data_IF_543216331393
#
_entry.id   IF_543216331393
#
_cell.length_a   1.000
_cell.length_b   1.000
_cell.length_c   1.000
_cell.angle_alpha   90.00
_cell.angle_beta   90.00
_cell.angle_gamma   90.00
#
_symmetry.space_group_name_H-M   'P 1'
#
loop_
_entity.id
_entity.type
_entity.pdbx_description
1 polymer ?
#
# COMPACT_ATOMS: atom_id res chain seq x y z
N UNK A 1 29.94 0.27 7.75
CA UNK A 1 28.98 -1.02 7.23
C UNK A 1 28.07 -1.71 8.01
N UNK A 2 27.52 -1.73 7.53
CA UNK A 2 25.97 -2.03 8.23
C UNK A 2 24.51 -1.98 6.86
N UNK A 3 24.58 -3.09 6.40
CA UNK A 3 23.55 -2.91 5.48
C UNK A 3 22.22 -3.35 6.03
N UNK A 4 21.27 -2.73 6.98
CA UNK A 4 20.55 -3.33 7.10
C UNK A 4 19.36 -3.98 6.51
N UNK A 5 19.40 -5.05 5.61
CA UNK A 5 18.21 -6.15 5.39
C UNK A 5 16.94 -5.94 5.91
N UNK A 6 15.55 -5.15 5.75
CA UNK A 6 14.57 -5.57 6.44
C UNK A 6 14.57 -6.74 6.11
N UNK A 7 13.93 -7.97 6.95
CA UNK A 7 13.63 -9.46 7.07
C UNK A 7 12.33 -8.91 6.42
N UNK A 8 11.93 -9.51 5.56
CA UNK A 8 10.33 -9.77 5.02
C UNK A 8 10.03 -10.60 5.95
N UNK A 9 9.19 -10.71 6.79
CA UNK A 9 8.80 -11.84 7.54
C UNK A 9 7.73 -12.50 6.41
N UNK A 10 8.26 -13.84 6.16
CA UNK A 10 7.89 -14.58 5.68
C UNK A 10 6.88 -15.33 6.31
N UNK A 11 5.05 -15.24 5.78
CA UNK A 11 4.49 -15.83 6.40
C UNK A 11 5.01 -17.49 6.38
N UNK A 12 5.13 -18.61 7.31
CA UNK A 12 5.64 -19.86 7.15
C UNK A 12 3.81 -20.30 7.07
N UNK A 13 3.71 -20.85 6.02
CA UNK A 13 2.29 -21.30 6.58
C UNK A 13 2.62 -22.73 7.35
N UNK A 14 1.90 -23.19 8.59
CA UNK A 14 2.00 -24.73 9.12
C UNK A 14 2.39 -25.71 7.79
N UNK A 15 2.94 -26.47 8.25
CA UNK A 15 3.57 -27.34 7.55
C UNK A 15 2.23 -28.73 7.79
N UNK A 16 1.65 -28.91 7.07
CA UNK A 16 0.57 -29.62 6.95
C UNK A 16 -1.14 -29.22 6.45
N UNK A 17 -1.24 -27.45 6.43
CA UNK A 17 -2.53 -27.31 6.45
C UNK A 17 -2.85 -26.95 4.80
N UNK A 18 -4.12 -27.79 4.46
CA UNK A 18 -4.39 -27.59 3.13
C UNK A 18 -5.50 -26.61 3.22
N UNK A 19 -5.93 -25.79 3.94
CA UNK A 19 -6.68 -24.75 4.58
C UNK A 19 -6.82 -24.10 3.69
N UNK A 20 -7.90 -23.47 2.86
CA UNK A 20 -7.91 -22.39 2.08
C UNK A 20 -8.27 -21.67 3.22
N UNK A 21 -7.79 -20.50 2.99
CA UNK A 21 -7.86 -18.88 3.67
C UNK A 21 -8.99 -17.74 2.39
N UNK A 22 -10.48 -17.46 3.72
CA UNK A 22 -10.67 -16.56 3.03
C UNK A 22 -10.10 -14.77 3.24
N UNK A 23 -10.91 -14.09 1.87
CA UNK A 23 -9.63 -12.66 1.63
C UNK A 23 -10.61 -12.16 0.70
N UNK A 24 -10.03 -10.40 0.99
CA UNK A 24 -11.30 -9.61 0.03
C UNK A 24 -9.66 -9.38 -0.49
N UNK A 25 -9.58 -8.96 -2.24
CA UNK A 25 -8.63 -8.25 -2.47
C UNK A 25 -9.28 -7.15 -2.92
N UNK A 26 -8.02 -6.34 -2.45
CA UNK A 26 -7.99 -4.84 -1.45
C UNK A 26 -7.34 -3.71 -2.71
N UNK A 27 -6.41 -4.09 -3.63
CA UNK A 27 -6.16 -3.24 -4.60
C UNK A 27 -5.77 -4.31 -5.51
N UNK A 28 -5.43 -4.00 -7.06
CA UNK A 28 -5.11 -4.63 -8.05
C UNK A 28 -4.09 -3.78 -8.79
N UNK A 29 -2.88 -4.42 -9.03
CA UNK A 29 -1.92 -3.68 -9.78
C UNK A 29 -1.70 -4.42 -11.20
N UNK A 30 -1.99 -6.20 -11.23
CA UNK A 30 -1.63 -6.79 -11.96
C UNK A 30 -2.45 -8.25 -11.48
N UNK A 31 -2.50 -9.39 -12.20
CA UNK A 31 -2.43 -10.54 -11.66
C UNK A 31 -1.22 -11.15 -11.04
N UNK A 32 0.16 -10.50 -11.52
CA UNK A 32 1.14 -10.93 -10.95
C UNK A 32 1.71 -9.74 -9.67
N UNK A 33 0.67 -9.18 -9.11
CA UNK A 33 0.68 -7.79 -8.02
C UNK A 33 -0.44 -7.45 -7.59
N UNK A 34 -1.03 -8.32 -6.47
CA UNK A 34 -2.13 -7.57 -6.06
C UNK A 34 -2.18 -7.56 -4.41
N UNK A 35 -3.22 -6.94 -3.57
CA UNK A 35 -2.89 -7.01 -2.47
C UNK A 35 -4.38 -7.60 -2.00
N UNK A 36 -4.33 -8.35 -0.97
CA UNK A 36 -5.13 -8.94 -0.14
C UNK A 36 -5.42 -8.73 0.95
N UNK A 37 -6.49 -8.90 1.71
CA UNK A 37 -6.87 -8.86 3.53
C UNK A 37 -7.20 -9.80 4.06
N UNK A 38 -7.05 -10.58 5.05
CA UNK A 38 -8.26 -11.74 5.34
C UNK A 38 -8.97 -11.73 6.16
N UNK A 39 -9.95 -12.04 5.69
CA UNK A 39 -11.34 -12.25 6.45
C UNK A 39 -11.27 -13.00 8.13
N UNK A 40 -11.76 -11.90 8.56
CA UNK A 40 -12.08 -12.51 10.24
C UNK A 40 -11.82 -11.20 10.95
N UNK A 41 -11.74 -11.25 12.45
CA UNK A 41 -11.82 -10.22 13.31
C UNK A 41 -11.12 -9.03 13.18
N UNK A 42 -9.89 -9.51 12.25
CA UNK A 42 -9.19 -7.52 11.81
C UNK A 42 -10.21 -6.95 11.13
N UNK A 43 -10.79 -7.20 10.16
CA UNK A 43 -11.96 -6.23 9.12
C UNK A 43 -12.82 -5.55 10.34
N UNK A 44 -13.29 -5.74 10.98
CA UNK A 44 -14.03 -4.98 12.29
C UNK A 44 -13.02 -3.73 12.61
N UNK A 45 -11.64 -4.12 13.02
CA UNK A 45 -10.58 -3.59 13.95
C UNK A 45 -10.02 -2.80 12.93
N UNK A 46 -10.16 -2.80 11.60
CA UNK A 46 -9.59 -1.68 10.25
C UNK A 46 -10.86 -1.04 10.28
N UNK A 47 -11.95 -1.44 9.90
CA UNK A 47 -13.21 -0.45 10.17
C UNK A 47 -13.14 0.33 11.08
N UNK A 48 -13.05 0.07 12.48
CA UNK A 48 -12.90 1.13 13.18
C UNK A 48 -11.94 1.89 13.23
N UNK A 49 -10.40 1.54 12.89
CA UNK A 49 -9.25 2.15 12.79
C UNK A 49 -9.29 3.09 11.94
N UNK A 50 -10.04 3.40 10.58
CA UNK A 50 -10.15 3.87 9.56
C UNK A 50 -11.18 5.17 10.00
N UNK A 51 -12.66 4.62 10.98
CA UNK A 51 -13.67 5.94 11.23
C UNK A 51 -12.79 6.61 12.46
N UNK A 52 -11.95 5.91 13.00
CA UNK A 52 -11.62 6.58 14.23
C UNK A 52 -10.08 7.79 13.53
N UNK A 53 -9.03 7.67 12.96
CA UNK A 53 -8.53 8.23 11.97
C UNK A 53 -9.35 9.34 11.63
N UNK A 54 -10.40 9.02 10.96
CA UNK A 54 -11.30 9.70 9.78
C UNK A 54 -11.64 10.73 10.88
N UNK A 55 -12.24 10.60 12.00
CA UNK A 55 -13.08 11.17 12.79
C UNK A 55 -11.79 12.62 13.57
N UNK A 56 -10.52 11.93 14.25
CA UNK A 56 -9.08 12.26 14.49
C UNK A 56 -9.04 13.34 13.68
N UNK A 57 -8.55 12.88 12.69
CA UNK A 57 -7.35 13.71 11.64
C UNK A 57 -8.15 14.31 11.21
N UNK A 58 -10.01 14.52 11.00
CA UNK A 58 -10.66 15.38 9.84
C UNK A 58 -10.40 16.71 11.10
N UNK A 59 -10.04 17.03 12.49
CA UNK A 59 -10.46 18.11 12.70
C UNK A 59 -8.75 18.88 12.88
N UNK A 60 -9.15 19.76 12.70
CA UNK A 60 -7.58 20.76 12.01
C UNK A 60 -7.09 20.95 13.56
N UNK A 61 -7.25 21.26 14.37
CA UNK A 61 -6.77 21.50 16.12
C UNK A 61 -5.88 19.73 15.88
N UNK A 62 -6.15 18.63 15.66
CA UNK A 62 -5.27 17.53 16.20
C UNK A 62 -4.28 17.54 14.67
N UNK A 63 -4.29 18.09 13.68
CA UNK A 63 -3.93 17.61 12.68
C UNK A 63 -2.50 18.83 12.72
N UNK A 64 -2.67 19.86 13.54
CA UNK A 64 -1.48 20.75 13.65
C UNK A 64 -0.84 20.20 15.05
N UNK A 65 -1.13 19.59 15.88
CA UNK A 65 -0.54 18.80 16.97
C UNK A 65 0.18 17.50 16.01
N UNK A 66 0.21 17.44 14.94
CA UNK A 66 0.94 16.15 14.17
C UNK A 66 1.65 16.68 12.80
N UNK A 67 1.58 17.88 12.64
CA UNK A 67 1.90 18.39 11.24
C UNK A 67 4.07 18.03 11.47
N UNK A 68 3.87 17.45 10.49
CA UNK A 68 5.67 16.88 9.87
C UNK A 68 6.62 17.89 9.13
N UNK A 69 8.00 18.25 10.12
CA UNK A 69 8.52 19.20 9.77
C UNK A 69 9.38 18.72 8.50
N UNK A 70 9.62 17.34 8.66
CA UNK A 70 10.03 16.54 7.01
C UNK A 70 9.51 15.14 6.94
N UNK A 71 9.52 14.89 6.36
CA UNK A 71 8.54 13.66 5.49
C UNK A 71 10.14 12.75 5.09
N UNK A 72 10.45 11.73 5.42
CA UNK A 72 11.43 10.48 4.90
C UNK A 72 10.42 9.50 4.06
N UNK A 73 11.49 8.98 3.24
CA UNK A 73 11.23 7.75 2.64
C UNK A 73 11.10 6.67 3.82
N UNK A 74 10.11 5.67 3.83
CA UNK A 74 9.83 4.91 4.33
C UNK A 74 9.08 5.05 5.74
N UNK A 75 8.49 6.28 6.43
CA UNK A 75 7.97 6.65 7.08
C UNK A 75 6.70 6.53 6.80
N UNK A 76 5.98 6.03 8.53
CA UNK A 76 4.55 5.76 8.39
C UNK A 76 3.95 7.19 8.87
N UNK A 77 2.94 7.10 8.04
CA UNK A 77 2.26 9.04 8.24
C UNK A 77 0.61 8.60 8.22
N UNK A 78 -0.08 9.30 8.49
CA UNK A 78 -1.26 9.33 8.34
C UNK A 78 -1.83 9.93 6.69
N UNK A 79 -2.74 9.86 6.32
CA UNK A 79 -2.40 10.72 4.60
C UNK A 79 -4.22 10.63 4.25
N UNK A 80 -4.51 11.43 3.90
CA UNK A 80 -6.55 11.67 3.06
C UNK A 80 -6.05 10.23 1.56
N UNK A 81 -6.86 9.52 1.38
CA UNK A 81 -7.12 8.97 0.36
C UNK A 81 -8.45 9.87 -0.82
N UNK A 82 -7.85 10.32 -1.23
CA UNK A 82 -8.80 11.83 -2.23
C UNK A 82 -9.59 10.46 -2.96
N UNK A 83 -10.23 9.79 -2.89
CA UNK A 83 -11.45 8.93 -3.60
C UNK A 83 -12.78 9.33 -2.50
N UNK A 84 -12.76 8.62 -1.31
CA UNK A 84 -13.32 8.92 0.07
C UNK A 84 -13.18 10.01 0.89
N UNK A 85 -12.10 10.68 0.68
CA UNK A 85 -11.81 11.97 1.92
C UNK A 85 -11.00 10.91 3.03
N UNK A 86 -11.49 9.92 3.16
CA UNK A 86 -11.32 9.20 4.79
C UNK A 86 -9.58 9.53 4.99
N UNK A 87 -9.14 8.94 6.08
CA UNK A 87 -7.87 8.90 6.70
C UNK A 87 -7.23 7.28 7.34
N UNK A 88 -5.96 7.10 6.35
CA UNK A 88 -5.74 5.84 6.31
C UNK A 88 -3.76 5.85 7.09
N UNK A 89 -3.40 4.94 7.48
CA UNK A 89 -2.17 4.66 7.53
C UNK A 89 -1.66 4.20 6.52
N UNK A 90 -0.32 4.74 5.84
CA UNK A 90 0.46 4.99 4.58
C UNK A 90 1.66 4.95 4.97
N UNK A 91 2.61 4.37 3.78
CA UNK A 91 4.13 4.83 3.96
C UNK A 91 4.55 5.58 2.44
N UNK A 92 5.36 6.05 3.12
CA UNK A 92 5.87 7.14 1.89
C UNK A 92 7.14 6.22 1.41
N UNK A 93 6.77 5.79 0.37
CA UNK A 93 7.62 5.27 -0.75
C UNK A 93 8.56 6.32 -1.93
N UNK A 94 8.46 7.60 -2.11
CA UNK A 94 9.26 7.76 -2.63
C UNK A 94 8.57 9.61 -2.62
N UNK A 95 9.12 10.79 -2.70
CA UNK A 95 9.22 11.93 -2.87
C UNK A 95 10.01 12.65 -3.83
N UNK A 96 9.61 13.42 -4.75
CA UNK A 96 9.96 14.39 -5.48
C UNK A 96 9.21 15.74 -5.56
N UNK A 97 9.93 16.91 -6.24
CA UNK A 97 9.20 18.09 -6.29
C UNK A 97 7.93 18.40 -7.14
N UNK A 98 6.62 19.03 -6.62
CA UNK A 98 6.25 19.29 -7.65
C UNK A 98 6.56 19.74 -8.83
N UNK A 99 6.11 19.26 -10.08
CA UNK A 99 6.04 19.60 -11.31
C UNK A 99 5.75 21.26 -11.57
N UNK A 100 4.80 22.04 -11.17
CA UNK A 100 4.53 23.28 -10.98
C UNK A 100 4.38 24.55 -10.07
N UNK A 101 5.24 23.65 -8.91
CA UNK A 101 5.71 24.22 -8.09
C UNK A 101 6.70 23.55 -7.18
N UNK A 102 7.90 24.26 -7.23
CA UNK A 102 9.29 23.75 -7.04
C UNK A 102 9.19 23.85 -5.35
N UNK A 103 8.71 25.07 -4.65
CA UNK A 103 8.23 25.24 -3.08
C UNK A 103 7.53 23.36 -3.06
N UNK A 104 7.08 22.86 -3.51
CA UNK A 104 6.64 21.86 -2.66
C UNK A 104 6.78 20.80 -3.39
N UNK A 105 6.74 19.63 -2.40
CA UNK A 105 6.93 18.18 -2.73
C UNK A 105 6.10 17.44 -2.30
N UNK A 106 5.89 16.54 -3.42
CA UNK A 106 4.81 15.54 -3.98
C UNK A 106 5.47 13.90 -3.16
N UNK A 107 4.85 12.92 -2.42
CA UNK A 107 5.19 12.19 -1.65
C UNK A 107 4.52 10.91 -2.69
N UNK A 108 5.20 10.10 -3.26
CA UNK A 108 4.19 8.51 -3.48
C UNK A 108 4.23 8.06 -2.21
N UNK A 109 2.89 8.15 -1.74
CA UNK A 109 2.82 7.05 -0.94
C UNK A 109 1.69 5.65 -0.69
N UNK A 110 1.92 4.95 0.04
CA UNK A 110 1.44 3.26 -0.38
C UNK A 110 0.69 3.30 1.39
N UNK A 111 -0.56 2.59 1.02
CA UNK A 111 -1.63 2.75 2.27
C UNK A 111 -1.50 1.38 2.41
N UNK A 112 -1.04 1.36 3.96
CA UNK A 112 -0.66 0.07 4.35
C UNK A 112 -2.10 -1.00 4.66
N UNK A 113 -2.81 -0.68 4.91
CA UNK A 113 -4.20 -1.21 4.56
C UNK A 113 -4.68 -1.95 3.87
N UNK A 114 -4.69 -1.14 2.50
CA UNK A 114 -5.50 -1.48 1.60
C UNK A 114 -4.53 -2.33 0.01
N UNK A 115 -3.34 -1.74 -0.10
CA UNK A 115 -1.80 -2.03 -0.68
C UNK A 115 -2.09 -1.01 -2.55
N UNK A 116 -3.21 -0.21 -2.56
CA UNK A 116 -2.73 1.27 -3.22
C UNK A 116 -2.10 2.02 -3.38
N UNK A 117 -1.77 3.09 -3.99
CA UNK A 117 -0.69 4.08 -3.78
C UNK A 117 -1.14 5.30 -4.65
N UNK A 118 -0.81 6.24 -3.51
CA UNK A 118 -1.38 7.75 -4.52
C UNK A 118 -0.45 8.85 -4.29
N UNK A 119 -0.20 9.39 -5.53
CA UNK A 119 0.73 11.31 -5.03
C UNK A 119 -0.07 11.93 -4.08
N UNK A 120 0.32 12.42 -3.60
CA UNK A 120 -0.06 13.51 -2.32
C UNK A 120 0.79 14.43 -1.62
N UNK A 121 0.27 15.60 -1.62
CA UNK A 121 1.63 16.85 -1.20
C UNK A 121 1.76 16.63 0.21
N UNK A 122 3.25 16.73 0.60
CA UNK A 122 3.81 16.39 1.70
C UNK A 122 3.45 17.25 2.96
N UNK A 123 2.62 18.54 2.50
CA UNK A 123 2.28 19.25 3.73
C UNK A 123 0.48 19.03 3.50
N UNK A 124 0.12 17.45 3.53
CA UNK A 124 -1.48 16.96 3.73
C UNK A 124 -0.99 16.09 4.19
N UNK A 125 0.04 15.38 4.46
CA UNK A 125 0.34 14.59 5.27
C UNK A 125 0.48 14.83 6.93
N UNK A 126 0.27 14.13 7.85
CA UNK A 126 0.13 14.19 9.10
C UNK A 126 1.44 12.84 9.86
N UNK A 127 2.21 13.43 10.98
CA UNK A 127 2.74 11.94 11.67
C UNK A 127 1.32 11.34 12.22
N UNK A 128 1.62 10.07 11.78
CA UNK A 128 0.62 8.99 12.84
C UNK A 128 1.02 8.63 14.36
N UNK A 129 -0.55 8.96 15.28
CA UNK A 129 -0.56 8.74 16.46
C UNK A 129 0.33 7.46 16.98
N UNK A 130 1.26 7.42 17.86
CA UNK A 130 1.86 5.95 18.12
C UNK A 130 0.72 4.21 18.21
N UNK A 131 -0.42 5.02 19.01
CA UNK A 131 -1.40 4.15 19.29
C UNK A 131 -2.29 3.45 18.25
N UNK A 132 -2.57 4.11 16.75
CA UNK A 132 -3.09 3.79 15.43
C UNK A 132 -1.70 2.62 14.76
N UNK A 133 -0.93 2.37 14.96
CA UNK A 133 0.45 1.06 14.56
C UNK A 133 -0.14 -0.14 15.56
N UNK A 134 -0.92 0.01 16.14
CA UNK A 134 -1.24 -1.16 17.26
C UNK A 134 -1.99 -2.62 16.20
N UNK A 135 -2.67 -1.91 15.56
CA UNK A 135 -3.38 -3.11 14.31
C UNK A 135 -2.25 -3.47 13.23
N UNK A 136 -1.73 -4.39 13.03
CA UNK A 136 -1.21 -5.15 12.26
C UNK A 136 -1.18 -4.38 10.73
N UNK A 137 -0.43 -4.11 9.69
CA UNK A 137 -0.65 -3.83 8.23
C UNK A 137 -1.88 -4.68 7.58
N UNK A 138 -2.64 -4.41 7.28
CA UNK A 138 -3.62 -5.68 6.73
C UNK A 138 -3.40 -5.70 5.28
N UNK A 139 -2.73 -4.95 4.07
CA UNK A 139 -2.68 -5.62 2.70
C UNK A 139 -1.44 -6.87 2.94
N UNK A 140 -1.94 -7.89 2.60
CA UNK A 140 -1.20 -8.57 1.99
C UNK A 140 -0.31 -8.60 0.69
N UNK A 141 0.36 -8.93 -0.54
CA UNK A 141 1.14 -8.51 -1.57
C UNK A 141 1.14 -10.14 -1.54
N UNK A 142 0.68 -10.11 -3.15
CA UNK A 142 0.29 -11.51 -3.93
C UNK A 142 0.72 -11.49 -4.93
N UNK A 143 0.59 -12.53 -5.79
CA UNK A 143 0.92 -12.99 -7.24
C UNK A 143 -0.35 -13.83 -7.56
N UNK A 144 -1.23 -14.61 -8.16
CA UNK A 144 -2.03 -15.04 -8.82
C UNK A 144 -0.52 -16.45 -9.33
N UNK A 145 -0.94 -17.80 -8.91
CA UNK A 145 -0.08 -18.86 -8.96
C UNK A 145 -0.67 -19.65 -10.73
N UNK A 146 0.32 -20.09 -11.01
CA UNK A 146 0.13 -20.82 -12.25
C UNK A 146 -0.29 -20.01 -13.53
N UNK A 147 0.04 -18.96 -13.76
CA UNK A 147 0.11 -17.78 -14.67
C UNK A 147 0.57 -16.72 -15.33
N UNK A 148 0.52 -16.63 -16.39
CA UNK A 148 1.49 -15.82 -17.04
C UNK A 148 0.85 -14.56 -17.97
N UNK A 149 1.63 -13.22 -18.48
CA UNK A 149 1.31 -13.08 -19.08
C UNK A 149 1.44 -13.62 -20.57
N UNK A 150 0.36 -13.33 -21.51
CA UNK A 150 -0.20 -13.42 -23.26
C UNK A 150 1.14 -12.72 -23.84
N UNK A 151 1.95 -13.43 -24.41
CA UNK A 151 3.06 -13.05 -25.56
C UNK A 151 4.09 -13.74 -25.39
N UNK A 152 5.36 -13.64 -26.07
CA UNK A 152 6.30 -13.60 -26.06
C UNK A 152 7.58 -13.13 -24.50
N UNK A 153 8.67 -13.91 -24.40
CA UNK A 153 9.07 -13.15 -22.91
C UNK A 153 9.95 -12.43 -23.04
N UNK A 154 10.45 -11.98 -23.98
CA UNK A 154 10.92 -10.94 -24.92
C UNK A 154 9.82 -9.37 -24.96
N UNK A 155 8.45 -9.74 -25.16
CA UNK A 155 7.05 -8.76 -25.21
C UNK A 155 7.01 -8.15 -23.46
N UNK A 156 6.68 -9.62 -22.83
CA UNK A 156 6.45 -9.64 -21.41
C UNK A 156 6.72 -9.47 -20.22
N UNK A 157 8.34 -9.74 -20.46
CA UNK A 157 9.22 -9.88 -19.15
C UNK A 157 9.99 -8.57 -19.26
N UNK A 158 10.61 -8.36 -18.15
CA UNK A 158 11.83 -7.11 -18.74
C UNK A 158 12.41 -7.17 -17.11
N UNK A 159 13.64 -6.58 -16.96
CA UNK A 159 14.54 -6.63 -15.89
C UNK A 159 14.91 -4.88 -15.60
N UNK A 160 14.62 -4.64 -14.35
CA UNK A 160 15.06 -2.91 -13.82
C UNK A 160 16.08 -2.72 -14.25
N UNK A 161 16.75 -1.65 -14.00
CA UNK A 161 18.33 -1.29 -13.97
C UNK A 161 18.84 -2.19 -12.37
N UNK A 162 18.28 -2.37 -11.56
CA UNK A 162 18.56 -2.80 -10.33
C UNK A 162 18.04 -4.69 -9.77
N UNK A 163 17.86 -5.12 -11.24
CA UNK A 163 17.94 -6.09 -11.16
C UNK A 163 16.23 -7.03 -11.04
N UNK A 164 15.17 -6.08 -10.59
CA UNK A 164 14.21 -6.53 -10.43
C UNK A 164 13.01 -6.85 -11.66
N UNK A 165 12.93 -8.22 -11.94
CA UNK A 165 11.63 -8.87 -12.86
C UNK A 165 10.71 -8.12 -13.01
N UNK A 166 9.92 -7.55 -14.27
CA UNK A 166 8.46 -7.21 -13.70
C UNK A 166 7.56 -8.13 -15.22
N UNK A 167 6.50 -7.67 -15.09
CA UNK A 167 5.89 -8.86 -16.11
C UNK A 167 5.20 -7.74 -16.93
N UNK A 168 4.42 -7.83 -18.15
CA UNK A 168 3.84 -6.88 -18.46
C UNK A 168 2.16 -7.73 -18.82
N UNK A 169 0.91 -7.49 -17.91
CA UNK A 169 -0.19 -7.92 -18.80
C UNK A 169 -0.89 -6.76 -19.32
N UNK A 170 -1.17 -7.23 -20.34
CA UNK A 170 -2.29 -6.94 -21.22
C UNK A 170 -3.33 -6.14 -20.54
N UNK A 171 -3.79 -4.79 -20.45
CA UNK A 171 -4.79 -3.92 -19.78
C UNK A 171 -6.04 -4.66 -19.54
N UNK A 172 -6.78 -5.12 -20.12
CA UNK A 172 -7.93 -6.10 -20.83
C UNK A 172 -8.06 -7.48 -19.13
N UNK A 173 -6.74 -7.16 -19.43
CA UNK A 173 -6.35 -9.08 -18.27
C UNK A 173 -6.27 -8.34 -17.26
N UNK A 174 -5.92 -7.56 -16.96
CA UNK A 174 -5.94 -6.68 -15.34
C UNK A 174 -7.35 -6.06 -15.04
N UNK A 175 -8.45 -5.25 -16.14
CA UNK A 175 -9.97 -4.86 -15.88
C UNK A 175 -10.57 -6.50 -15.47
N UNK A 176 -9.97 -7.55 -16.47
CA UNK A 176 -10.87 -8.67 -16.07
C UNK A 176 -10.86 -9.56 -14.86
N UNK A 177 -9.20 -9.25 -14.32
CA UNK A 177 -8.60 -9.98 -12.92
C UNK A 177 -9.73 -8.38 -11.87
N UNK A 178 -9.78 -7.48 -12.29
CA UNK A 178 -10.64 -6.72 -10.98
C UNK A 178 -11.62 -6.82 -10.50
N UNK A 179 -12.40 -7.41 -12.20
CA UNK A 179 -14.26 -8.05 -12.26
C UNK A 179 -14.26 -9.35 -11.26
N UNK A 180 -12.83 -9.87 -11.34
CA UNK A 180 -13.62 -11.43 -11.09
C UNK A 180 -12.80 -11.59 -9.38
N UNK A 181 -12.26 -10.46 -8.65
CA UNK A 181 -11.61 -10.31 -8.02
C UNK A 181 -12.34 -10.59 -6.34
#
# INVERSE_FOLDING_TARGET
TGTGTARRNKYKRPEGSTASIEVYVSAVSSPSRFWVQLVGPQVTQLDDLVSHMTDYYGRAENRENHTLKQVSVGQVVAAVFRHDGRWYRARVHDIRPNEFDATQQVADVFFLDYGDSEYVATHELCELRADLLRLRFQAMECFLAGVKPVGTEEDTVGVTAAGARWERWHPQAVERFEELA
#
